data_IF_951043185052
#
_entry.id   IF_951043185052
#
_cell.length_a   1.000
_cell.length_b   1.000
_cell.length_c   1.000
_cell.angle_alpha   90.00
_cell.angle_beta   90.00
_cell.angle_gamma   90.00
#
_symmetry.space_group_name_H-M   'P 1'
#
loop_
_entity.id
_entity.type
_entity.pdbx_description
1 polymer ?
#
# COMPACT_ATOMS: atom_id res chain seq x y z
N UNK A 1 -57.29 -44.82 4.20
CA UNK A 1 -55.79 -44.75 3.94
C UNK A 1 -55.24 -43.64 3.12
N UNK A 2 -54.84 -42.99 4.51
CA UNK A 2 -54.25 -41.26 4.18
C UNK A 2 -52.67 -41.37 4.45
N UNK A 3 -52.52 -40.82 3.16
CA UNK A 3 -51.38 -39.81 2.79
C UNK A 3 -50.22 -39.36 4.19
N UNK A 4 -49.33 -39.81 4.32
CA UNK A 4 -48.26 -39.46 5.18
C UNK A 4 -47.44 -38.39 4.66
N UNK A 5 -47.53 -36.94 4.57
CA UNK A 5 -46.59 -35.60 3.90
C UNK A 5 -44.82 -36.22 4.84
N UNK A 6 -44.45 -35.80 4.20
CA UNK A 6 -42.38 -36.02 4.56
C UNK A 6 -42.56 -34.78 4.46
N UNK A 7 -42.01 -33.93 5.82
CA UNK A 7 -41.96 -32.49 5.75
C UNK A 7 -39.97 -32.93 6.12
N UNK A 8 -39.78 -32.57 4.73
CA UNK A 8 -38.01 -32.28 4.81
C UNK A 8 -37.98 -31.20 5.85
N UNK A 9 -37.42 -30.81 6.56
CA UNK A 9 -36.46 -30.04 7.70
C UNK A 9 -35.17 -29.35 6.71
N UNK A 10 -35.31 -28.32 5.65
CA UNK A 10 -35.00 -27.73 5.23
C UNK A 10 -34.05 -26.23 6.22
N UNK A 11 -34.51 -26.56 7.33
CA UNK A 11 -33.60 -25.13 7.89
C UNK A 11 -32.41 -25.31 8.44
N UNK A 12 -31.79 -26.05 8.85
CA UNK A 12 -30.84 -26.84 9.76
C UNK A 12 -29.33 -26.31 9.11
N UNK A 13 -29.44 -26.18 7.63
CA UNK A 13 -27.79 -25.81 7.19
C UNK A 13 -27.01 -24.53 7.13
N UNK A 14 -27.93 -23.77 7.16
CA UNK A 14 -27.70 -22.15 6.83
C UNK A 14 -26.90 -21.74 8.25
N UNK A 15 -27.21 -22.48 9.50
CA UNK A 15 -26.57 -21.41 10.29
C UNK A 15 -25.39 -22.00 11.13
N UNK A 16 -24.91 -23.03 10.75
CA UNK A 16 -23.36 -23.73 10.95
C UNK A 16 -22.30 -23.13 10.20
N UNK A 17 -22.59 -22.64 8.53
CA UNK A 17 -21.63 -21.70 7.90
C UNK A 17 -21.23 -20.72 8.45
N UNK A 18 -22.43 -19.84 8.84
CA UNK A 18 -21.78 -18.98 9.24
C UNK A 18 -21.45 -18.36 10.56
N UNK A 19 -21.50 -19.48 11.38
CA UNK A 19 -20.80 -19.43 12.38
C UNK A 19 -19.54 -20.08 12.64
N UNK A 20 -19.11 -20.77 11.65
CA UNK A 20 -17.37 -21.03 11.47
C UNK A 20 -17.01 -19.83 11.14
N UNK A 21 -17.66 -18.93 9.76
CA UNK A 21 -16.45 -17.83 9.12
C UNK A 21 -16.35 -16.99 10.04
N UNK A 22 -17.59 -16.85 11.21
CA UNK A 22 -17.46 -15.52 12.28
C UNK A 22 -16.35 -16.09 12.97
N UNK A 23 -15.84 -17.11 13.48
CA UNK A 23 -14.63 -17.73 14.30
C UNK A 23 -13.61 -17.32 13.81
N UNK A 24 -13.32 -18.15 12.43
CA UNK A 24 -12.46 -17.30 12.03
C UNK A 24 -12.26 -15.71 11.51
N UNK A 25 -12.88 -15.27 11.69
CA UNK A 25 -12.65 -13.78 11.12
C UNK A 25 -12.33 -13.15 12.98
N UNK A 26 -13.11 -13.47 13.97
CA UNK A 26 -12.53 -12.86 15.22
C UNK A 26 -11.38 -13.43 15.76
N UNK A 27 -10.68 -14.62 15.26
CA UNK A 27 -9.68 -14.88 15.29
C UNK A 27 -8.25 -14.54 14.85
N UNK A 28 -8.54 -14.21 13.53
CA UNK A 28 -7.49 -13.10 12.99
C UNK A 28 -7.86 -11.45 13.45
N UNK A 29 -8.95 -11.12 14.27
CA UNK A 29 -8.81 -9.85 14.31
C UNK A 29 -8.36 -9.62 15.32
N UNK A 30 -8.30 -10.56 16.36
CA UNK A 30 -7.89 -10.59 17.95
C UNK A 30 -6.37 -10.95 18.15
N UNK A 31 -5.62 -11.74 16.83
CA UNK A 31 -4.53 -11.86 16.73
C UNK A 31 -3.58 -10.57 16.24
N UNK A 32 -4.55 -9.91 15.40
CA UNK A 32 -4.13 -8.90 14.49
C UNK A 32 -3.93 -7.70 16.25
N UNK A 33 -5.15 -7.56 16.88
CA UNK A 33 -5.33 -6.56 17.81
C UNK A 33 -4.16 -6.45 18.66
N UNK A 34 -3.69 -7.76 19.23
CA UNK A 34 -2.73 -8.08 19.96
C UNK A 34 -1.27 -7.39 19.26
N UNK A 35 -0.97 -7.02 18.10
CA UNK A 35 0.19 -7.23 18.04
C UNK A 35 0.14 -4.88 17.47
N UNK A 36 -1.66 -4.90 17.69
CA UNK A 36 -1.24 -3.11 17.45
C UNK A 36 -2.03 -2.79 15.41
N UNK A 37 -1.86 -3.95 14.83
CA UNK A 37 -1.52 -3.99 13.58
C UNK A 37 -3.48 -4.41 12.87
N UNK A 38 -4.19 -3.36 12.09
CA UNK A 38 -5.02 -3.75 11.81
C UNK A 38 -5.01 -4.93 10.60
N UNK A 39 -5.98 -6.02 10.94
CA UNK A 39 -5.37 -7.28 10.32
C UNK A 39 -6.69 -7.42 9.39
N UNK A 40 -7.42 -6.71 9.11
CA UNK A 40 -8.78 -6.75 7.93
C UNK A 40 -8.13 -5.77 7.00
N UNK A 41 -7.41 -4.52 7.48
CA UNK A 41 -6.53 -3.64 6.56
C UNK A 41 -5.67 -4.23 5.52
N UNK A 42 -4.39 -5.21 5.91
CA UNK A 42 -3.73 -5.39 5.96
C UNK A 42 -4.03 -6.68 4.67
N UNK A 43 -5.45 -7.67 4.81
CA UNK A 43 -5.92 -8.57 4.23
C UNK A 43 -6.36 -7.97 3.24
N UNK A 44 -7.03 -6.71 3.13
CA UNK A 44 -7.73 -5.57 1.96
C UNK A 44 -5.92 -5.63 1.35
N UNK A 45 -5.28 -4.87 1.92
CA UNK A 45 -4.25 -4.83 0.90
C UNK A 45 -3.18 -5.41 -0.15
N UNK A 46 -3.34 -6.47 0.71
CA UNK A 46 -2.60 -8.08 0.27
C UNK A 46 -3.55 -8.40 -1.10
N UNK A 47 -4.50 -8.78 -0.53
CA UNK A 47 -5.40 -9.06 -1.56
C UNK A 47 -5.67 -8.49 -3.13
N UNK A 48 -5.71 -7.14 -2.60
CA UNK A 48 -5.63 -5.94 -4.18
C UNK A 48 -4.30 -6.02 -4.92
N UNK A 49 -3.21 -6.34 -4.17
CA UNK A 49 -1.94 -6.43 -4.67
C UNK A 49 -1.71 -7.86 -5.60
N UNK A 50 -2.28 -8.55 -4.69
CA UNK A 50 -2.81 -10.05 -5.62
C UNK A 50 -3.28 -9.94 -6.75
N UNK A 51 -4.09 -9.15 -6.97
CA UNK A 51 -5.45 -8.75 -7.84
C UNK A 51 -4.39 -7.75 -9.11
N UNK A 52 -3.50 -7.29 -8.28
CA UNK A 52 -2.91 -6.05 -9.35
C UNK A 52 -1.50 -6.98 -10.22
N UNK A 53 -1.11 -7.91 -9.40
CA UNK A 53 -0.32 -9.05 -10.40
C UNK A 53 -0.79 -9.85 -11.24
N UNK A 54 -1.95 -10.08 -11.01
CA UNK A 54 -3.00 -11.02 -11.82
C UNK A 54 -2.87 -10.08 -13.17
N UNK A 55 -3.54 -9.38 -12.87
CA UNK A 55 -4.07 -8.02 -14.26
C UNK A 55 -2.29 -7.92 -14.68
N UNK A 56 -1.31 -7.41 -14.01
CA UNK A 56 -0.28 -7.46 -14.54
C UNK A 56 0.45 -8.10 -15.92
N UNK A 57 0.13 -9.53 -15.06
CA UNK A 57 0.72 -10.67 -15.61
C UNK A 57 -0.24 -11.21 -17.14
N UNK A 58 -2.00 -10.78 -16.84
CA UNK A 58 -2.51 -10.47 -18.42
C UNK A 58 -2.11 -9.70 -19.31
N UNK A 59 -1.97 -8.67 -18.67
CA UNK A 59 -1.58 -7.66 -20.11
C UNK A 59 -0.55 -7.39 -20.32
N UNK A 60 0.72 -7.66 -19.67
CA UNK A 60 1.96 -7.55 -20.21
C UNK A 60 2.11 -9.01 -20.64
N UNK A 61 1.63 -10.08 -21.34
CA UNK A 61 2.20 -11.03 -21.56
C UNK A 61 2.72 -10.66 -23.39
N UNK A 62 1.44 -9.96 -23.60
CA UNK A 62 1.33 -10.07 -25.21
C UNK A 62 2.72 -8.60 -25.59
N UNK A 63 2.73 -7.57 -25.15
CA UNK A 63 4.10 -6.46 -25.30
C UNK A 63 5.41 -7.01 -24.51
N UNK A 64 5.71 -7.83 -23.45
CA UNK A 64 6.56 -8.52 -23.30
C UNK A 64 7.26 -9.40 -24.36
N UNK A 65 6.61 -10.28 -24.90
CA UNK A 65 6.88 -10.92 -26.40
C UNK A 65 7.43 -10.02 -27.19
N UNK A 66 6.68 -8.92 -27.68
CA UNK A 66 6.89 -8.20 -29.04
C UNK A 66 8.39 -6.83 -28.86
N UNK A 67 7.95 -6.32 -27.29
CA UNK A 67 9.32 -5.29 -27.17
C UNK A 67 11.18 -6.13 -26.88
N UNK A 68 10.67 -7.32 -26.02
CA UNK A 68 11.50 -7.64 -25.28
C UNK A 68 11.98 -9.36 -25.54
N UNK A 69 11.43 -9.85 -25.94
CA UNK A 69 11.60 -11.11 -26.33
C UNK A 69 11.43 -11.90 -25.12
N UNK A 70 11.24 -11.71 -24.06
CA UNK A 70 11.27 -12.13 -22.73
C UNK A 70 9.25 -11.74 -21.85
N UNK A 71 8.21 -12.56 -22.30
CA UNK A 71 7.06 -12.25 -21.33
C UNK A 71 7.13 -12.13 -19.96
N UNK A 72 8.29 -12.06 -18.92
CA UNK A 72 7.96 -12.37 -17.85
C UNK A 72 8.77 -10.97 -17.84
N UNK A 73 9.25 -10.15 -18.75
CA UNK A 73 10.00 -8.72 -18.02
C UNK A 73 9.18 -7.69 -17.15
N UNK A 74 8.03 -7.27 -17.02
CA UNK A 74 7.34 -6.94 -16.70
C UNK A 74 6.73 -7.16 -15.21
N UNK A 75 6.45 -8.71 -15.05
CA UNK A 75 6.18 -9.07 -14.02
C UNK A 75 7.33 -9.54 -13.02
N UNK A 76 8.36 -9.85 -13.11
CA UNK A 76 10.16 -9.37 -12.71
C UNK A 76 9.98 -8.39 -12.20
N UNK A 77 9.62 -7.05 -12.51
CA UNK A 77 10.12 -5.65 -12.27
C UNK A 77 8.68 -5.48 -11.41
N UNK A 78 7.39 -5.76 -11.31
CA UNK A 78 6.41 -5.69 -10.57
C UNK A 78 6.53 -6.26 -9.32
N UNK A 79 7.44 -7.43 -9.14
CA UNK A 79 7.59 -8.44 -8.34
C UNK A 79 8.85 -7.49 -7.21
N UNK A 80 9.82 -7.39 -7.92
CA UNK A 80 10.59 -6.26 -7.00
C UNK A 80 9.79 -5.48 -6.61
N UNK A 81 9.06 -4.22 -7.04
CA UNK A 81 8.39 -3.24 -6.42
C UNK A 81 7.79 -3.84 -5.51
N UNK A 82 6.99 -5.16 -5.86
CA UNK A 82 6.09 -5.28 -4.69
C UNK A 82 7.05 -5.97 -2.86
N UNK A 83 8.26 -6.44 -3.39
CA UNK A 83 9.01 -7.03 -2.21
C UNK A 83 9.39 -5.80 -1.78
N UNK A 84 9.76 -4.57 -2.74
CA UNK A 84 10.43 -3.47 -2.38
C UNK A 84 9.18 -2.84 -1.14
N UNK A 85 7.94 -2.76 -1.50
CA UNK A 85 6.97 -1.92 -1.09
C UNK A 85 6.29 -2.85 -0.07
N UNK A 86 7.03 -4.24 -0.06
CA UNK A 86 6.05 -4.64 1.73
C UNK A 86 7.09 -4.80 2.79
N UNK A 87 9.09 -4.65 2.20
CA UNK A 87 10.01 -4.28 3.27
C UNK A 87 9.91 -2.89 3.56
N UNK A 88 9.56 -1.93 3.12
CA UNK A 88 9.31 -0.27 2.91
C UNK A 88 8.34 -0.61 4.38
N UNK A 89 6.73 -1.42 4.05
CA UNK A 89 5.67 -1.44 4.95
C UNK A 89 6.02 -2.10 6.46
N UNK A 90 6.92 -2.60 6.24
CA UNK A 90 7.31 -3.17 7.57
C UNK A 90 8.46 -2.44 8.31
N UNK A 91 9.11 -1.96 7.57
CA UNK A 91 10.25 -0.95 8.33
C UNK A 91 9.47 0.53 8.64
N UNK A 92 8.51 0.98 7.98
CA UNK A 92 7.96 2.25 8.34
C UNK A 92 7.64 1.68 9.35
N UNK A 93 6.34 1.03 9.78
CA UNK A 93 5.71 -0.10 10.66
C UNK A 93 6.04 0.34 11.84
N UNK A 94 7.63 -0.61 12.05
CA UNK A 94 8.56 -0.54 13.24
C UNK A 94 8.99 0.81 13.52
N UNK A 95 8.88 1.67 13.14
CA UNK A 95 9.46 2.95 13.05
C UNK A 95 8.80 4.01 13.94
N UNK A 96 9.15 4.42 15.34
CA UNK A 96 8.40 5.22 16.06
C UNK A 96 8.32 7.02 15.47
N UNK A 97 6.96 6.97 15.42
CA UNK A 97 6.06 7.82 14.55
C UNK A 97 6.22 9.26 15.53
N UNK A 98 7.01 9.48 17.07
CA UNK A 98 6.85 9.98 17.33
C UNK A 98 8.42 11.15 17.02
N UNK A 99 9.45 10.12 16.37
CA UNK A 99 10.59 10.73 15.72
C UNK A 99 10.67 11.65 14.73
N UNK A 100 9.62 11.10 13.45
CA UNK A 100 8.64 11.93 12.61
C UNK A 100 8.39 13.32 13.07
N UNK A 101 7.89 13.35 14.26
CA UNK A 101 7.52 14.65 14.48
C UNK A 101 8.94 15.50 14.51
N UNK A 102 9.89 14.80 15.18
CA UNK A 102 11.02 15.97 15.50
C UNK A 102 11.95 16.18 14.31
N UNK A 103 11.90 15.18 13.12
CA UNK A 103 12.52 15.27 11.47
C UNK A 103 11.85 16.09 10.36
N UNK A 104 10.30 16.17 11.29
CA UNK A 104 9.41 16.51 9.78
C UNK A 104 10.19 18.22 9.28
N UNK A 105 10.45 18.93 9.95
CA UNK A 105 10.99 20.20 9.39
C UNK A 105 12.42 20.01 8.27
N UNK A 106 13.53 19.12 8.82
CA UNK A 106 14.81 18.88 8.57
C UNK A 106 13.75 18.14 7.21
N UNK A 107 13.22 16.83 7.19
CA UNK A 107 12.64 16.38 6.05
C UNK A 107 11.69 16.68 5.12
N UNK A 108 11.43 17.80 5.34
CA UNK A 108 10.87 19.23 4.40
C UNK A 108 11.59 19.98 3.35
N UNK A 109 12.77 20.65 4.18
CA UNK A 109 13.78 20.87 3.54
C UNK A 109 14.72 20.19 2.56
N UNK A 110 15.04 18.92 3.28
CA UNK A 110 15.44 18.31 1.88
C UNK A 110 14.03 17.86 1.14
N UNK A 111 13.24 17.08 1.34
CA UNK A 111 12.41 17.20 -0.21
C UNK A 111 12.07 18.08 -0.98
N UNK A 112 11.75 19.68 -0.75
CA UNK A 112 12.48 20.76 -1.14
C UNK A 112 13.76 20.46 -2.28
N UNK A 113 14.64 20.09 -1.71
CA UNK A 113 16.41 19.89 -2.51
C UNK A 113 16.18 18.36 -3.61
N UNK A 114 14.94 17.92 -2.97
CA UNK A 114 15.09 16.10 -3.84
C UNK A 114 13.81 16.96 -5.19
N UNK A 115 13.33 17.71 -5.01
CA UNK A 115 12.46 18.31 -6.01
C UNK A 115 12.90 19.08 -6.77
N UNK A 116 13.55 20.25 -6.34
CA UNK A 116 14.59 20.92 -7.02
C UNK A 116 15.83 20.30 -8.12
N UNK A 117 16.22 19.13 -7.64
CA UNK A 117 17.37 18.47 -7.80
C UNK A 117 16.87 17.34 -9.39
N UNK A 118 15.41 16.94 -9.23
CA UNK A 118 14.81 16.34 -10.22
C UNK A 118 14.87 17.19 -11.23
N UNK A 119 15.31 18.65 -11.49
CA UNK A 119 15.07 19.51 -12.66
C UNK A 119 16.45 19.80 -12.95
N UNK A 120 17.22 18.82 -12.58
CA UNK A 120 19.09 19.25 -12.70
C UNK A 120 18.98 18.26 -14.46
N UNK A 121 19.13 18.41 -15.30
CA UNK A 121 19.23 17.61 -16.13
C UNK A 121 20.12 16.57 -16.31
N UNK A 122 21.34 16.54 -15.25
CA UNK A 122 22.18 15.64 -15.27
C UNK A 122 21.89 14.56 -14.34
N UNK A 123 20.78 15.03 -13.42
CA UNK A 123 20.74 13.63 -12.68
C UNK A 123 18.68 13.21 -12.29
N UNK A 124 17.93 13.68 -13.41
CA UNK A 124 16.69 13.44 -13.72
C UNK A 124 16.42 12.97 -14.76
N UNK A 125 15.96 11.74 -14.92
CA UNK A 125 15.64 11.10 -16.18
C UNK A 125 14.21 11.95 -17.05
N UNK A 126 14.81 12.11 -17.89
CA UNK A 126 13.08 12.12 -19.74
C UNK A 126 12.52 11.64 -19.51
N UNK A 127 11.31 11.21 -19.15
CA UNK A 127 10.52 10.42 -19.92
C UNK A 127 8.92 11.31 -19.99
N UNK A 128 8.48 10.88 -21.34
CA UNK A 128 7.67 11.68 -21.79
C UNK A 128 7.79 12.91 -21.57
N UNK A 129 8.75 13.45 -22.40
CA UNK A 129 8.77 14.99 -22.22
C UNK A 129 8.81 15.97 -21.19
N UNK A 130 9.36 15.31 -19.88
CA UNK A 130 9.39 15.82 -18.32
C UNK A 130 10.39 14.97 -17.51
N UNK A 131 11.24 15.94 -16.76
CA UNK A 131 12.15 15.50 -15.61
C UNK A 131 10.99 15.10 -14.16
N UNK A 132 11.28 13.68 -13.77
CA UNK A 132 10.15 13.52 -12.92
C UNK A 132 10.90 12.67 -12.41
N UNK A 133 11.70 11.61 -12.56
CA UNK A 133 11.95 10.39 -12.51
C UNK A 133 13.74 10.57 -12.06
N UNK A 134 13.84 9.60 -10.78
CA UNK A 134 15.24 9.41 -10.62
C UNK A 134 15.40 7.68 -11.03
N UNK A 135 16.68 7.75 -11.84
CA UNK A 135 16.81 6.31 -12.16
C UNK A 135 17.90 5.74 -11.40
N UNK A 136 17.69 4.82 -10.73
CA UNK A 136 18.86 4.11 -10.08
C UNK A 136 18.83 2.60 -10.48
N UNK A 137 19.61 2.60 -11.54
CA UNK A 137 19.97 1.26 -12.69
C UNK A 137 18.50 0.24 -12.24
N UNK A 138 17.62 -0.68 -12.30
CA UNK A 138 16.99 -1.15 -12.87
C UNK A 138 15.06 -0.70 -12.48
N UNK A 139 15.51 0.51 -10.88
CA UNK A 139 14.47 1.10 -10.00
C UNK A 139 14.45 2.45 -10.41
N UNK A 140 13.26 2.97 -10.96
CA UNK A 140 13.05 4.73 -11.25
C UNK A 140 12.12 5.00 -9.04
N UNK A 141 12.56 5.90 -9.22
CA UNK A 141 12.08 6.17 -8.01
C UNK A 141 11.55 7.94 -8.09
N UNK A 142 10.05 8.18 -7.97
CA UNK A 142 9.78 9.69 -8.25
C UNK A 142 9.72 9.85 -6.45
N UNK A 143 10.45 11.00 -6.95
CA UNK A 143 10.59 12.06 -5.61
C UNK A 143 9.15 12.69 -5.15
N UNK A 144 8.06 12.27 -6.02
CA UNK A 144 6.50 13.70 -5.48
C UNK A 144 5.69 12.02 -4.72
N UNK A 145 6.01 10.86 -4.72
CA UNK A 145 5.33 9.97 -4.36
C UNK A 145 6.67 10.08 -2.51
N UNK A 146 7.24 10.26 -2.21
CA UNK A 146 7.89 10.71 -1.03
C UNK A 146 7.38 11.97 -0.22
N UNK A 147 7.08 12.83 -1.34
CA UNK A 147 6.50 14.55 -0.58
C UNK A 147 5.00 14.38 -0.03
N UNK A 148 4.65 13.29 -0.47
CA UNK A 148 3.30 13.18 -0.31
C UNK A 148 3.23 13.00 1.08
N UNK A 149 3.93 11.85 1.55
CA UNK A 149 4.29 11.34 2.83
C UNK A 149 4.59 12.11 4.05
N UNK A 150 5.56 13.37 3.38
CA UNK A 150 6.38 14.12 4.79
C UNK A 150 5.38 15.74 4.41
N UNK A 151 4.62 15.85 3.57
CA UNK A 151 3.74 16.91 3.22
C UNK A 151 2.70 17.14 4.20
N UNK A 152 2.09 15.44 4.59
CA UNK A 152 0.99 15.08 5.29
C UNK A 152 1.92 15.73 6.74
N UNK A 153 2.67 15.00 6.90
CA UNK A 153 3.39 14.55 8.37
C UNK A 153 3.71 16.38 8.68
N UNK A 154 4.09 17.39 8.03
CA UNK A 154 4.77 18.63 8.27
C UNK A 154 3.58 19.10 8.52
N UNK A 155 2.31 18.82 7.68
CA UNK A 155 1.13 19.96 7.95
C UNK A 155 0.63 19.72 9.26
N UNK A 156 0.58 17.90 9.73
CA UNK A 156 0.18 17.65 10.98
C UNK A 156 0.56 18.42 12.13
N UNK A 157 1.73 18.53 12.39
CA UNK A 157 3.27 19.39 12.95
C UNK A 157 2.65 20.61 13.38
N UNK A 158 2.64 21.36 12.02
CA UNK A 158 2.20 22.87 11.77
C UNK A 158 1.05 23.35 12.13
N UNK A 159 -0.39 22.16 12.29
CA UNK A 159 -1.28 22.48 12.85
C UNK A 159 -1.47 22.31 14.31
N UNK A 160 -0.75 21.14 14.52
CA UNK A 160 -0.73 20.98 16.00
C UNK A 160 -0.02 22.24 16.89
N UNK A 161 1.22 22.55 16.33
CA UNK A 161 1.59 23.28 16.87
C UNK A 161 1.22 25.17 16.84
N UNK A 162 0.17 25.08 16.17
CA UNK A 162 -1.00 26.29 16.23
C UNK A 162 -2.10 26.15 17.35
N UNK A 163 -2.53 24.83 17.76
CA UNK A 163 -3.77 24.52 17.85
C UNK A 163 -3.85 25.31 19.23
N UNK A 164 -3.16 25.33 20.15
CA UNK A 164 -3.37 25.88 21.13
C UNK A 164 -3.67 28.27 21.24
N UNK A 165 -3.27 27.96 19.65
CA UNK A 165 -3.80 29.59 19.75
C UNK A 165 -5.48 29.64 18.94
N UNK A 166 -5.35 28.46 18.10
CA UNK A 166 -7.33 28.59 17.51
C UNK A 166 -7.75 28.03 18.38
N UNK A 167 -7.70 27.53 19.65
CA UNK A 167 -8.80 26.92 21.00
C UNK A 167 -8.38 28.19 21.92
N UNK A 168 -8.15 29.44 21.94
CA UNK A 168 -8.21 30.57 22.61
C UNK A 168 -8.76 32.01 21.69
N UNK A 169 -9.31 31.36 20.81
CA UNK A 169 -10.32 32.13 19.72
C UNK A 169 -12.05 31.97 19.76
#
# INVERSE_FOLDING_TARGET
>A
MATRATTLDRGAGWRTTAALGGRALRAVDRAAVATGVDGWLLTVVVALVAFGLVMVYSASEALGYLWFGNPSYFFEHQLIGVALGFAGMFLIARFDYHRLRGLSKSAMVVMVLLLLAVLLPHIGVQANGAQRWFQIGPLSVQPSAISIAIIIVFFARWLDDRSGRIRSL
#
